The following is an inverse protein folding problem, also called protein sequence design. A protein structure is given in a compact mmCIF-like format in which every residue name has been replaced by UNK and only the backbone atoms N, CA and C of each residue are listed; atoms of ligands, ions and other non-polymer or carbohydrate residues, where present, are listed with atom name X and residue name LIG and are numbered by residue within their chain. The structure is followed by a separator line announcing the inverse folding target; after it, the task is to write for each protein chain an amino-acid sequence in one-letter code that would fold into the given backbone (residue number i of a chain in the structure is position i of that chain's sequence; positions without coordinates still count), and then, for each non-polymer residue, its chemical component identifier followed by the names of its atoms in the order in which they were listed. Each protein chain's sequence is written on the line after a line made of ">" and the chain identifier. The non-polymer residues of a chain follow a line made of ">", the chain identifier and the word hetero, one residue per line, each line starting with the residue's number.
data_IF_768873692908
#
_entry.id   IF_768873692908
#
_cell.length_a   1.000
_cell.length_b   1.000
_cell.length_c   1.000
_cell.angle_alpha   90.00
_cell.angle_beta   90.00
_cell.angle_gamma   90.00
#
_symmetry.space_group_name_H-M   'P 1'
#
loop_
_entity.id
_entity.type
_entity.pdbx_description
1 polymer ?
#
# COMPACT_ATOMS: atom_id res chain seq x y z
N UNK A 1 16.76 -12.22 -2.66
CA UNK A 1 16.08 -11.59 -2.70
C UNK A 1 14.90 -12.60 -2.08
N UNK A 2 14.21 -12.46 -0.59
CA UNK A 2 13.31 -13.19 0.37
C UNK A 2 11.90 -12.57 -0.23
N UNK A 3 11.01 -12.75 -0.79
CA UNK A 3 9.71 -12.75 -1.15
C UNK A 3 8.90 -14.35 -0.21
N UNK A 4 9.16 -13.46 1.04
CA UNK A 4 8.56 -14.81 2.19
C UNK A 4 7.44 -14.59 3.09
N UNK A 5 7.35 -12.76 2.94
CA UNK A 5 6.30 -12.05 4.08
C UNK A 5 5.17 -12.10 3.68
N UNK A 6 4.24 -13.19 4.22
CA UNK A 6 2.86 -12.94 3.59
C UNK A 6 2.12 -11.10 3.87
N UNK A 7 1.80 -10.92 2.26
CA UNK A 7 0.82 -9.57 2.35
C UNK A 7 -0.47 -9.48 2.11
N UNK A 8 -1.04 -8.89 2.40
CA UNK A 8 -2.83 -8.60 1.94
C UNK A 8 -2.60 -7.47 0.92
N UNK A 9 -3.10 -7.62 -0.22
CA UNK A 9 -3.22 -6.39 -1.32
C UNK A 9 -4.86 -6.34 -1.54
N UNK A 10 -5.68 -5.22 -1.29
CA UNK A 10 -6.51 -4.78 -1.20
C UNK A 10 -7.11 -4.25 -2.72
N UNK A 11 -7.85 -4.33 -3.28
CA UNK A 11 -8.41 -3.71 -4.38
C UNK A 11 -10.45 -4.02 -4.29
N UNK A 12 -10.41 -2.29 -4.40
CA UNK A 12 -11.55 -1.59 -3.88
C UNK A 12 -12.50 -1.64 -5.24
N UNK A 13 -13.99 -1.86 -5.29
CA UNK A 13 -14.61 -1.64 -6.49
C UNK A 13 -15.77 -0.89 -6.26
N UNK A 14 -16.53 -0.17 -6.97
CA UNK A 14 -17.97 0.30 -6.81
C UNK A 14 -18.98 -0.38 -7.68
N UNK A 15 -19.69 -0.97 -7.10
CA UNK A 15 -21.04 -1.79 -7.62
C UNK A 15 -22.41 -0.81 -7.55
N UNK A 16 -22.98 -1.06 -8.28
CA UNK A 16 -24.60 -0.07 -8.06
C UNK A 16 -25.34 -1.54 -7.93
N UNK A 17 -26.26 -1.60 -6.94
CA UNK A 17 -27.42 -2.38 -6.90
C UNK A 17 -28.60 -2.63 -7.28
N UNK A 18 -29.24 -3.29 -6.98
CA UNK A 18 -30.66 -3.32 -7.55
C UNK A 18 -31.59 -1.56 -7.68
N UNK A 19 -31.21 -1.00 -6.22
CA UNK A 19 -31.82 -0.22 -5.93
C UNK A 19 -31.50 1.28 -6.40
N UNK A 20 -30.17 1.08 -7.72
CA UNK A 20 -29.82 2.09 -7.64
C UNK A 20 -28.64 2.62 -7.09
N UNK A 21 -28.36 2.04 -5.71
CA UNK A 21 -27.16 2.63 -4.93
C UNK A 21 -26.22 1.84 -4.86
N UNK A 22 -24.91 2.91 -5.03
CA UNK A 22 -23.78 2.66 -5.15
C UNK A 22 -22.95 2.29 -4.03
N UNK A 23 -22.38 0.72 -4.17
CA UNK A 23 -21.93 0.04 -3.08
C UNK A 23 -20.55 -0.26 -2.87
N UNK A 24 -19.64 0.00 -2.00
CA UNK A 24 -17.69 -0.18 -2.06
C UNK A 24 -17.53 -1.58 -1.38
N UNK A 25 -16.90 -2.83 -2.40
CA UNK A 25 -16.38 -3.81 -1.77
C UNK A 25 -15.44 -3.86 -1.93
N UNK A 26 -14.64 -4.45 -0.82
CA UNK A 26 -13.29 -4.77 -0.50
C UNK A 26 -12.48 -6.32 -0.87
N UNK A 27 -11.75 -6.23 -2.00
CA UNK A 27 -11.60 -7.60 -2.56
C UNK A 27 -10.17 -8.16 -1.62
N UNK A 28 -9.30 -8.87 -0.83
CA UNK A 28 -8.48 -9.31 -0.44
C UNK A 28 -7.56 -10.29 -1.30
N UNK A 29 -6.40 -10.21 -1.15
CA UNK A 29 -5.56 -10.85 -1.78
C UNK A 29 -4.12 -11.48 -1.39
N UNK A 30 -4.13 -12.54 -0.78
CA UNK A 30 -2.99 -12.41 -0.20
C UNK A 30 -1.90 -12.94 -0.93
N UNK A 31 -0.48 -12.34 -1.09
CA UNK A 31 1.06 -12.61 -1.74
C UNK A 31 1.81 -12.31 -0.38
N UNK A 32 3.19 -12.94 -1.52
CA UNK A 32 4.33 -12.75 -0.85
C UNK A 32 4.98 -12.01 -1.52
N UNK A 33 5.78 -11.32 -0.39
CA UNK A 33 6.91 -10.16 -0.50
C UNK A 33 7.71 -10.20 0.16
N UNK A 34 8.29 -9.38 -0.58
CA UNK A 34 9.89 -9.18 0.54
C UNK A 34 9.70 -7.24 0.74
N UNK A 35 9.99 -7.27 2.20
CA UNK A 35 9.57 -5.96 3.01
C UNK A 35 10.78 -5.27 3.40
N UNK A 36 10.90 -4.21 2.99
CA UNK A 36 11.87 -2.78 3.27
C UNK A 36 11.42 -1.76 3.71
N UNK A 37 12.46 -1.35 5.01
CA UNK A 37 12.11 -0.28 5.62
C UNK A 37 12.86 0.83 4.60
N UNK A 38 12.28 2.21 4.01
CA UNK A 38 12.68 3.50 3.53
C UNK A 38 12.90 4.53 4.36
N UNK A 39 13.10 5.52 3.66
CA UNK A 39 12.89 6.59 4.33
C UNK A 39 12.60 7.87 3.14
N UNK A 40 11.72 8.10 3.34
CA UNK A 40 11.26 9.70 2.43
C UNK A 40 11.97 10.94 3.20
N UNK A 41 12.63 12.02 2.34
CA UNK A 41 12.77 13.14 2.64
C UNK A 41 12.06 14.22 2.60
N UNK A 42 11.39 14.64 3.48
CA UNK A 42 10.47 16.01 3.42
C UNK A 42 10.85 17.33 3.90
N UNK A 43 10.41 18.26 2.89
CA UNK A 43 10.25 19.50 3.57
C UNK A 43 9.07 19.75 3.97
N UNK A 44 9.35 20.85 4.75
CA UNK A 44 8.35 21.52 5.84
C UNK A 44 7.65 23.15 5.28
N UNK A 45 6.79 23.72 5.61
CA UNK A 45 6.77 25.12 5.43
C UNK A 45 8.03 25.78 6.62
N UNK A 46 8.65 26.66 6.37
CA UNK A 46 9.61 27.36 7.32
C UNK A 46 11.26 26.61 7.30
N UNK A 47 11.02 25.53 6.12
CA UNK A 47 12.34 25.45 5.60
C UNK A 47 12.93 24.23 6.45
N UNK A 48 11.86 23.82 6.97
CA UNK A 48 12.32 22.45 8.02
C UNK A 48 12.22 21.48 7.14
N UNK A 49 13.25 20.03 7.43
CA UNK A 49 13.70 18.92 6.34
C UNK A 49 12.95 17.77 7.60
N UNK A 50 12.45 16.85 6.86
CA UNK A 50 11.76 16.13 7.74
C UNK A 50 12.06 14.63 7.75
N UNK A 51 11.98 13.36 8.32
CA UNK A 51 12.10 11.90 7.26
C UNK A 51 10.77 11.67 7.73
N UNK A 52 10.11 10.68 6.56
CA UNK A 52 8.66 10.50 6.69
C UNK A 52 9.32 8.65 6.62
N UNK A 53 9.21 7.47 7.28
CA UNK A 53 9.65 5.96 7.60
C UNK A 53 8.38 5.58 6.38
N UNK A 54 9.26 4.75 6.03
CA UNK A 54 8.06 4.01 4.98
C UNK A 54 8.20 2.84 4.55
N UNK A 55 7.56 1.85 3.94
CA UNK A 55 7.80 0.25 3.87
C UNK A 55 7.80 0.08 2.20
N UNK A 56 9.00 -0.42 1.96
CA UNK A 56 8.78 -0.90 0.35
C UNK A 56 8.31 -2.16 -0.11
N UNK A 57 7.28 -2.46 -0.82
CA UNK A 57 7.18 -3.78 -0.99
C UNK A 57 7.50 -4.71 -2.55
N UNK A 58 8.45 -5.73 -2.42
CA UNK A 58 8.81 -6.26 -3.57
C UNK A 58 8.25 -7.48 -3.54
N UNK A 59 7.53 -7.48 -4.71
CA UNK A 59 6.88 -9.07 -5.51
C UNK A 59 6.68 -8.94 -6.72
N UNK A 60 6.36 -10.40 -7.02
CA UNK A 60 6.63 -10.89 -8.15
C UNK A 60 5.68 -10.35 -8.99
N UNK A 61 6.09 -9.81 -10.18
CA UNK A 61 5.20 -8.98 -10.85
C UNK A 61 3.40 -9.57 -10.88
N UNK A 62 3.44 -10.65 -11.85
CA UNK A 62 2.43 -11.19 -12.19
C UNK A 62 1.36 -11.36 -10.93
N UNK A 63 1.80 -10.86 -9.96
CA UNK A 63 0.78 -11.21 -8.49
C UNK A 63 0.61 -9.39 -8.27
N UNK A 64 0.63 -8.69 -8.56
CA UNK A 64 0.29 -7.66 -8.59
C UNK A 64 -0.95 -6.91 -9.80
N UNK A 65 -1.82 -6.85 -9.37
CA UNK A 65 -3.26 -5.96 -10.49
C UNK A 65 -3.60 -4.83 -10.02
N UNK A 66 -2.28 -3.63 -9.63
CA UNK A 66 -2.91 -2.77 -9.47
C UNK A 66 -3.68 -2.06 -7.95
N UNK A 67 -3.87 -3.13 -7.36
CA UNK A 67 -3.95 -2.60 -5.90
C UNK A 67 -3.53 -1.65 -5.27
N UNK A 68 -3.97 -0.77 -4.70
CA UNK A 68 -3.79 0.63 -4.07
C UNK A 68 -3.77 0.45 -2.59
N UNK A 69 -4.22 -0.27 -2.02
CA UNK A 69 -3.83 -0.84 -0.58
C UNK A 69 -2.92 -2.17 -0.21
N UNK A 70 -2.71 -1.87 1.02
CA UNK A 70 -1.81 -3.34 1.27
C UNK A 70 -1.67 -3.05 2.57
N UNK A 71 -2.15 -4.54 3.21
CA UNK A 71 -2.45 -4.45 4.53
C UNK A 71 -1.24 -5.25 5.01
N UNK A 72 -0.58 -5.06 5.87
CA UNK A 72 0.62 -5.91 6.78
C UNK A 72 0.51 -5.49 7.98
N UNK A 73 0.62 -6.44 8.70
CA UNK A 73 0.93 -6.68 9.70
C UNK A 73 -0.09 -6.12 10.68
N UNK A 74 -1.33 -5.93 10.45
CA UNK A 74 -2.21 -5.24 11.24
C UNK A 74 -2.44 -3.96 10.46
N UNK A 75 -1.34 -2.98 9.50
CA UNK A 75 -1.68 -2.05 9.19
C UNK A 75 -1.40 -1.87 7.90
N UNK A 76 -1.83 -0.40 7.72
CA UNK A 76 -2.72 -0.52 6.53
C UNK A 76 -1.80 0.67 5.42
N UNK A 77 -1.21 0.31 4.46
CA UNK A 77 -0.80 1.48 3.83
C UNK A 77 -1.40 1.84 2.59
N UNK A 78 -0.45 2.86 1.91
CA UNK A 78 -1.48 3.29 0.86
C UNK A 78 -0.39 3.29 -0.39
N UNK A 79 -0.49 2.64 -1.70
CA UNK A 79 0.82 2.65 -2.24
C UNK A 79 0.87 4.26 -3.67
N UNK A 80 1.55 4.79 -2.93
CA UNK A 80 1.79 6.14 -3.42
C UNK A 80 2.58 5.78 -5.23
N UNK A 81 3.55 5.16 -5.08
CA UNK A 81 4.06 4.80 -6.42
C UNK A 81 5.05 3.40 -6.32
N UNK A 82 4.67 2.73 -8.14
CA UNK A 82 5.35 1.56 -8.02
C UNK A 82 6.26 1.90 -9.29
N UNK A 83 7.23 1.20 -8.85
CA UNK A 83 8.61 0.42 -9.73
C UNK A 83 8.51 -0.78 -10.39
N UNK A 84 8.55 -0.83 -11.66
CA UNK A 84 9.07 -1.96 -11.90
C UNK A 84 10.37 -2.51 -12.57
N UNK A 85 11.05 -2.56 -11.47
CA UNK A 85 12.85 -2.80 -10.97
C UNK A 85 13.16 -3.85 -11.92
N UNK A 86 12.69 -5.05 -11.91
CA UNK A 86 13.21 -6.60 -12.73
C UNK A 86 12.09 -6.94 -13.92
N UNK A 87 12.73 -7.88 -14.50
CA UNK A 87 11.66 -8.29 -15.81
C UNK A 87 10.12 -9.00 -14.92
N UNK A 88 10.56 -9.37 -13.73
CA UNK A 88 9.89 -10.33 -12.46
C UNK A 88 9.64 -9.81 -11.09
N UNK A 89 9.49 -8.44 -11.24
CA UNK A 89 9.98 -8.10 -9.91
C UNK A 89 9.22 -6.28 -9.93
N UNK A 90 8.13 -6.06 -8.89
CA UNK A 90 7.41 -4.82 -9.38
C UNK A 90 7.64 -4.44 -7.55
N UNK A 91 8.46 -2.74 -7.12
CA UNK A 91 7.83 -2.46 -5.93
C UNK A 91 6.89 -1.57 -5.91
N UNK A 92 6.27 -1.72 -4.87
CA UNK A 92 5.49 -0.94 -4.19
C UNK A 92 6.06 0.12 -3.20
N UNK A 93 5.89 1.62 -3.61
CA UNK A 93 6.64 2.46 -2.28
C UNK A 93 4.86 3.03 -1.77
N UNK A 94 5.33 2.56 -0.03
CA UNK A 94 3.62 2.43 0.88
C UNK A 94 4.25 3.69 1.60
N UNK A 95 3.02 4.65 1.79
CA UNK A 95 3.09 5.19 3.44
C UNK A 95 2.14 4.44 3.95
N UNK A 96 2.41 4.73 5.66
CA UNK A 96 0.95 4.19 6.60
C UNK A 96 -0.24 5.40 6.03
N UNK A 97 -1.17 4.23 6.34
CA UNK A 97 -2.33 4.93 6.33
C UNK A 97 -3.06 5.06 7.57
N UNK A 98 -3.06 6.43 8.36
CA UNK A 98 -2.79 6.70 9.62
C UNK A 98 -4.79 6.50 10.13
N UNK A 99 -4.21 5.79 10.91
CA UNK A 99 -5.82 5.63 11.17
C UNK A 99 -5.55 6.09 12.73
N UNK A 100 -5.23 6.15 12.37
CA UNK A 100 -5.18 6.35 12.53
C UNK A 100 -5.69 6.94 13.54
N UNK A 101 -6.02 6.72 13.47
CA UNK A 101 -6.05 8.07 13.94
C UNK A 101 -6.91 8.03 13.66
N UNK A 102 -6.77 7.99 14.21
CA UNK A 102 -7.02 8.22 14.36
C UNK A 102 -7.80 8.42 14.64
N UNK A 103 -8.06 8.42 14.61
CA UNK A 103 -7.88 8.95 14.61
C UNK A 103 -8.38 9.32 15.02
N UNK A 104 -8.62 9.43 15.33
CA UNK A 104 -8.47 10.11 14.76
C UNK A 104 -9.19 10.21 14.68
N UNK A 105 -9.01 10.56 15.17
CA UNK A 105 -9.82 11.02 14.60
C UNK A 105 -9.67 11.50 14.66
N UNK A 106 -10.13 11.33 14.84
CA UNK A 106 -10.24 12.24 14.66
C UNK A 106 -10.32 12.20 14.52
#
# INVERSE_FOLDING_TARGET
>A
MDRSTPIRLLSISKTQNAFGVWEMSCTPRDVFAQVDSVTRAEFFDGGRNGLNPELRFTLFFGDYQGERIVEYNGETYAVYRTFHARKDSIELYTERKGGTNEANTD
#
